data_IF_097334431521
#
_entry.id   IF_097334431521
#
_cell.length_a   1.000
_cell.length_b   1.000
_cell.length_c   1.000
_cell.angle_alpha   90.00
_cell.angle_beta   90.00
_cell.angle_gamma   90.00
#
_symmetry.space_group_name_H-M   'P 1'
#
loop_
_entity.id
_entity.type
_entity.pdbx_description
1 polymer ?
#
# COMPACT_ATOMS: atom_id res chain seq x y z
N UNK A 1 27.47 4.47 16.28
CA UNK A 1 26.73 3.32 16.32
C UNK A 1 26.41 2.77 14.96
N UNK A 2 26.68 1.50 15.06
CA UNK A 2 26.83 0.60 14.07
C UNK A 2 24.76 0.47 14.09
N UNK A 3 24.66 1.19 12.67
CA UNK A 3 22.51 0.75 12.30
C UNK A 3 23.56 -0.92 11.80
N UNK A 4 23.22 -1.60 12.55
CA UNK A 4 22.95 -3.15 11.88
C UNK A 4 21.62 -3.11 10.98
N UNK A 5 21.92 -3.25 9.57
CA UNK A 5 20.86 -3.53 8.65
C UNK A 5 20.29 -4.75 8.90
N UNK A 6 18.74 -4.76 9.51
CA UNK A 6 17.72 -5.73 9.92
C UNK A 6 17.58 -6.28 8.67
N UNK A 7 17.88 -7.63 8.20
CA UNK A 7 17.54 -8.66 7.48
C UNK A 7 15.97 -8.60 7.28
N UNK A 8 14.72 -8.09 7.54
CA UNK A 8 14.03 -7.59 7.27
C UNK A 8 13.07 -6.76 5.97
N UNK A 9 12.43 -7.40 5.33
CA UNK A 9 12.07 -6.58 4.11
C UNK A 9 10.82 -5.29 4.40
N UNK A 10 10.48 -5.64 5.79
CA UNK A 10 9.54 -4.48 5.82
C UNK A 10 8.90 -3.86 7.24
N UNK A 11 9.57 -3.13 8.19
CA UNK A 11 9.84 -2.72 9.27
C UNK A 11 8.93 -1.90 9.85
N UNK A 12 8.19 -2.55 10.77
CA UNK A 12 7.04 -2.00 11.64
C UNK A 12 6.96 -2.47 13.40
N UNK A 13 6.86 -1.64 14.57
CA UNK A 13 6.83 -1.99 15.76
C UNK A 13 5.07 -1.91 16.16
N UNK A 14 4.92 -1.93 17.15
CA UNK A 14 3.72 -1.72 18.32
C UNK A 14 4.18 -0.85 19.16
N UNK A 15 3.42 -0.13 19.38
CA UNK A 15 3.35 1.46 20.30
C UNK A 15 4.20 1.35 21.66
N UNK A 16 4.41 -0.25 21.94
CA UNK A 16 5.53 -0.21 23.04
C UNK A 16 6.80 -0.55 22.47
N UNK A 17 6.86 -0.57 21.13
CA UNK A 17 8.59 -0.98 20.55
C UNK A 17 9.12 -2.21 20.01
N UNK A 18 7.86 -3.58 20.48
CA UNK A 18 7.61 -4.46 19.85
C UNK A 18 7.80 -4.59 18.10
N UNK A 19 8.38 -5.11 17.65
CA UNK A 19 8.12 -5.75 16.93
C UNK A 19 6.88 -6.43 16.45
N UNK A 20 6.01 -6.74 15.13
CA UNK A 20 4.95 -6.81 14.70
C UNK A 20 5.47 -8.19 13.96
N UNK A 21 4.59 -9.33 14.70
CA UNK A 21 4.56 -10.81 14.43
C UNK A 21 4.55 -11.04 12.78
N UNK A 22 5.56 -12.02 12.11
CA UNK A 22 5.88 -12.19 10.96
C UNK A 22 4.48 -12.20 10.24
N UNK A 23 3.95 -13.42 10.98
CA UNK A 23 2.59 -14.10 10.90
C UNK A 23 1.44 -13.32 10.55
N UNK A 24 1.36 -12.37 11.46
CA UNK A 24 0.57 -11.18 11.64
C UNK A 24 0.46 -9.99 9.97
N UNK A 25 2.13 -9.76 9.73
CA UNK A 25 2.15 -8.92 8.77
C UNK A 25 1.85 -9.49 7.27
N UNK A 26 2.00 -11.25 7.02
CA UNK A 26 1.60 -11.63 6.33
C UNK A 26 0.27 -12.07 5.61
N UNK A 27 -0.31 -12.12 6.67
CA UNK A 27 -1.65 -12.16 6.69
C UNK A 27 -2.56 -11.13 6.95
N UNK A 28 -1.98 -9.73 6.98
CA UNK A 28 -2.91 -8.30 6.56
C UNK A 28 -2.81 -8.45 4.99
N UNK A 29 -1.09 -8.87 4.88
CA UNK A 29 -1.27 -8.63 3.36
C UNK A 29 -2.22 -9.45 2.24
N UNK A 30 -2.25 -10.27 2.73
CA UNK A 30 -2.88 -11.50 1.97
C UNK A 30 -4.56 -10.83 2.30
N UNK A 31 -5.20 -10.43 3.24
CA UNK A 31 -6.26 -9.80 3.49
C UNK A 31 -6.38 -8.74 2.13
N UNK A 32 -5.18 -7.72 2.35
CA UNK A 32 -4.96 -6.17 1.06
C UNK A 32 -4.98 -6.64 -0.26
N UNK A 33 -5.05 -8.44 -0.33
CA UNK A 33 -4.42 -8.04 -2.00
C UNK A 33 -5.71 -9.12 -2.35
N UNK A 34 -6.44 -9.91 -1.27
CA UNK A 34 -7.79 -10.99 -1.77
C UNK A 34 -8.59 -9.95 -1.89
N UNK A 35 -8.83 -8.71 -0.78
CA UNK A 35 -10.00 -7.76 -0.73
C UNK A 35 -9.97 -6.76 -2.04
N UNK A 36 -8.45 -6.63 -2.61
CA UNK A 36 -8.28 -5.44 -3.42
C UNK A 36 -9.01 -5.48 -4.86
N UNK A 37 -9.70 -4.39 -5.25
CA UNK A 37 -10.31 -4.31 -6.52
C UNK A 37 -9.61 -3.68 -7.46
N UNK A 38 -8.59 -3.96 -8.55
CA UNK A 38 -8.51 -3.44 -9.23
C UNK A 38 -8.62 -2.48 -11.14
N UNK A 39 -9.23 -1.67 -10.93
CA UNK A 39 -9.96 -0.88 -12.06
C UNK A 39 -8.94 -0.66 -12.81
N UNK A 40 -8.86 -1.57 -14.48
CA UNK A 40 -7.95 -0.71 -15.30
C UNK A 40 -8.39 0.65 -15.65
N UNK A 41 -7.41 1.64 -15.42
CA UNK A 41 -7.71 2.75 -15.79
C UNK A 41 -7.65 3.03 -17.38
N UNK A 42 -8.92 4.09 -17.84
CA UNK A 42 -8.83 4.65 -19.01
C UNK A 42 -8.60 6.08 -19.01
N UNK A 43 -8.28 6.83 -20.30
CA UNK A 43 -8.48 8.12 -20.15
C UNK A 43 -9.56 9.13 -20.09
N UNK A 44 -9.34 9.57 -18.87
CA UNK A 44 -11.01 10.37 -18.40
C UNK A 44 -11.46 10.27 -17.51
N UNK A 45 -10.95 8.69 -16.71
CA UNK A 45 -11.79 8.35 -15.92
C UNK A 45 -11.36 9.27 -14.76
N UNK A 46 -12.30 9.17 -13.73
CA UNK A 46 -12.18 10.09 -12.34
C UNK A 46 -12.54 8.63 -11.25
N UNK A 47 -11.74 8.65 -10.39
CA UNK A 47 -11.99 8.05 -9.14
C UNK A 47 -12.47 8.72 -8.19
N UNK A 48 -13.44 8.64 -7.50
CA UNK A 48 -13.36 9.44 -5.58
C UNK A 48 -13.00 8.20 -4.80
N UNK A 49 -12.35 9.12 -4.08
CA UNK A 49 -12.07 8.00 -3.11
C UNK A 49 -12.35 8.68 -1.53
N UNK A 50 -12.90 7.67 -0.57
CA UNK A 50 -13.46 8.00 0.73
C UNK A 50 -12.11 7.56 1.46
N UNK A 51 -11.43 8.16 1.63
CA UNK A 51 -10.01 8.15 2.44
C UNK A 51 -9.96 8.10 3.39
N UNK A 52 -11.19 7.28 4.51
CA UNK A 52 -11.01 7.31 6.06
C UNK A 52 -11.68 5.66 5.55
N UNK A 53 -12.03 5.74 4.54
CA UNK A 53 -12.95 3.89 4.09
C UNK A 53 -11.84 2.86 3.17
N UNK A 54 -10.93 3.71 2.45
CA UNK A 54 -10.31 2.97 1.32
C UNK A 54 -8.93 2.82 1.79
N UNK A 55 -8.14 2.22 1.83
CA UNK A 55 -6.93 2.21 1.29
C UNK A 55 -6.56 1.56 -0.27
N UNK A 56 -5.15 2.56 -0.78
CA UNK A 56 -5.19 2.63 -2.05
C UNK A 56 -3.80 2.02 -2.55
N UNK A 57 -3.21 1.64 -3.20
CA UNK A 57 -2.15 1.05 -4.16
C UNK A 57 -1.99 1.09 -5.66
N UNK A 58 -0.98 0.39 -5.86
CA UNK A 58 -0.26 1.30 -7.30
C UNK A 58 0.09 -0.48 -7.56
N UNK A 59 0.01 -1.54 -8.96
CA UNK A 59 0.44 -2.37 -9.66
C UNK A 59 1.81 -1.84 -10.08
N UNK A 60 2.70 -2.38 -10.37
CA UNK A 60 3.65 -1.99 -11.20
C UNK A 60 3.35 -1.34 -12.84
N UNK A 61 4.51 -0.71 -13.26
CA UNK A 61 4.19 -0.30 -14.63
C UNK A 61 4.69 -1.22 -15.76
N UNK A 62 4.26 -1.75 -16.53
CA UNK A 62 4.60 -2.87 -17.43
C UNK A 62 4.58 -1.84 -18.43
N UNK A 63 4.02 -1.13 -19.04
CA UNK A 63 4.49 -0.11 -20.19
C UNK A 63 4.09 1.17 -20.12
N UNK A 64 5.11 2.03 -20.11
CA UNK A 64 5.11 3.39 -20.53
C UNK A 64 4.74 3.97 -21.67
N UNK A 65 3.60 5.01 -21.09
CA UNK A 65 3.62 6.56 -20.42
C UNK A 65 2.71 6.10 -19.70
N UNK A 66 2.72 6.67 -18.44
CA UNK A 66 1.51 6.66 -17.57
C UNK A 66 0.85 7.90 -16.59
N UNK A 67 0.00 8.31 -16.81
CA UNK A 67 -0.23 9.52 -16.22
C UNK A 67 -1.75 9.80 -15.05
N UNK A 68 -1.49 9.86 -14.22
CA UNK A 68 -2.64 9.94 -13.37
C UNK A 68 -2.64 11.15 -12.34
N UNK A 69 -3.08 11.73 -12.02
CA UNK A 69 -3.44 13.30 -11.30
C UNK A 69 -4.55 12.84 -10.70
N UNK A 70 -4.17 13.79 -9.31
CA UNK A 70 -4.69 13.63 -7.71
C UNK A 70 -5.19 14.72 -7.50
N UNK A 71 -6.06 14.85 -6.24
CA UNK A 71 -6.16 16.19 -5.52
C UNK A 71 -6.94 15.64 -4.60
N UNK A 72 -6.74 16.25 -2.79
CA UNK A 72 -6.77 15.94 -2.05
C UNK A 72 -7.93 16.92 -1.14
N UNK A 73 -8.87 16.62 -0.62
CA UNK A 73 -10.06 17.07 -0.17
C UNK A 73 -9.94 17.18 1.49
N UNK A 74 -9.78 18.68 2.08
CA UNK A 74 -9.97 19.10 3.37
C UNK A 74 -10.30 17.85 4.60
#
# INVERSE_FOLDING_TARGET
MNGKVDGHDTYVELGNGDLVPDDAKEYILRIMEEECVVIPWKKGDVMLVNNMMVLHARKPLLKPPRSILASLCK
#
